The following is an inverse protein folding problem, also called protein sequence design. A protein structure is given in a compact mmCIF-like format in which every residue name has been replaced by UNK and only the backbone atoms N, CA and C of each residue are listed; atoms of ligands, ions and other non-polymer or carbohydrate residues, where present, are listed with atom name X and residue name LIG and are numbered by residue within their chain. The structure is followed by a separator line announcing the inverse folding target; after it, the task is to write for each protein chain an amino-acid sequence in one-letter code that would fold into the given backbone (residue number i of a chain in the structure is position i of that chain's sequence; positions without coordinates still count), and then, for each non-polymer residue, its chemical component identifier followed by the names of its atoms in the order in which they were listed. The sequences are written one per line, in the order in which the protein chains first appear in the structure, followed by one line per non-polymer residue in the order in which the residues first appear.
data_IF_672094353149
#
_entry.id   IF_672094353149
#
_cell.length_a   1.000
_cell.length_b   1.000
_cell.length_c   1.000
_cell.angle_alpha   90.00
_cell.angle_beta   90.00
_cell.angle_gamma   90.00
#
_symmetry.space_group_name_H-M   'P 1'
#
loop_
_entity.id
_entity.type
_entity.pdbx_description
1 polymer ?
#
# COMPACT_ATOMS: atom_id res chain seq x y z
N UNK A 1 -21.31 39.57 16.23
CA UNK A 1 -21.02 38.03 15.93
C UNK A 1 -19.56 38.31 16.51
N UNK A 2 -19.58 37.26 17.56
CA UNK A 2 -18.53 36.92 18.22
C UNK A 2 -16.90 36.67 17.37
N UNK A 3 -16.19 36.46 17.91
CA UNK A 3 -14.84 36.44 17.61
C UNK A 3 -14.65 35.04 17.33
N UNK A 4 -15.16 34.06 18.44
CA UNK A 4 -15.03 32.70 18.62
C UNK A 4 -15.78 32.09 17.46
N UNK A 5 -16.83 32.30 16.51
CA UNK A 5 -17.35 31.85 15.72
C UNK A 5 -16.16 32.01 13.92
N UNK A 6 -15.46 32.76 14.08
CA UNK A 6 -14.71 33.11 12.85
C UNK A 6 -13.54 32.36 12.76
N UNK A 7 -12.61 32.17 14.60
CA UNK A 7 -11.74 30.87 14.64
C UNK A 7 -12.05 29.63 14.17
N UNK A 8 -13.71 29.04 14.67
CA UNK A 8 -14.13 28.21 14.67
C UNK A 8 -14.24 27.84 13.24
N UNK A 9 -14.30 28.77 12.47
CA UNK A 9 -14.60 28.85 10.86
C UNK A 9 -13.28 28.71 10.13
N UNK A 10 -12.56 28.97 10.55
CA UNK A 10 -11.29 29.49 9.64
C UNK A 10 -10.34 27.52 10.14
N UNK A 11 -10.30 26.99 11.48
CA UNK A 11 -9.92 25.78 11.73
C UNK A 11 -10.72 24.76 10.58
N UNK A 12 -12.48 24.84 10.45
CA UNK A 12 -13.18 24.20 9.62
C UNK A 12 -12.45 24.33 8.07
N UNK A 13 -12.37 25.45 8.00
CA UNK A 13 -11.89 25.60 6.14
C UNK A 13 -10.64 25.14 5.85
N UNK A 14 -9.53 25.54 7.24
CA UNK A 14 -8.32 25.12 7.27
C UNK A 14 -8.51 22.98 7.08
N UNK A 15 -9.50 22.05 7.73
CA UNK A 15 -9.32 20.70 7.92
C UNK A 15 -10.26 20.67 6.33
N UNK A 16 -11.22 21.38 5.77
CA UNK A 16 -11.70 21.26 5.31
C UNK A 16 -10.96 21.16 3.76
N UNK A 17 -9.92 22.42 3.30
CA UNK A 17 -9.02 22.28 2.51
C UNK A 17 -7.68 21.48 2.64
N UNK A 18 -7.49 20.66 3.62
CA UNK A 18 -6.49 19.43 3.63
C UNK A 18 -7.12 18.47 3.40
N UNK A 19 -8.60 18.27 3.33
CA UNK A 19 -9.16 16.84 2.98
C UNK A 19 -9.77 17.21 1.92
N UNK A 20 -9.55 18.43 1.02
CA UNK A 20 -9.65 18.73 -0.83
C UNK A 20 -8.56 18.35 -0.92
N UNK A 21 -7.69 18.71 -0.95
CA UNK A 21 -6.15 18.25 -0.93
C UNK A 21 -5.71 16.87 -0.95
N UNK A 22 -6.54 15.69 -0.61
CA UNK A 22 -6.17 14.53 -0.56
C UNK A 22 -5.86 13.83 -1.72
N UNK A 23 -4.38 13.15 -2.03
CA UNK A 23 -4.56 12.75 -3.21
C UNK A 23 -6.04 12.00 -4.04
N UNK A 24 -5.69 12.71 -5.28
CA UNK A 24 -6.68 12.22 -6.20
C UNK A 24 -6.67 11.24 -7.28
N UNK A 25 -5.65 11.14 -7.85
CA UNK A 25 -5.10 10.13 -8.67
C UNK A 25 -4.35 8.87 -7.69
N UNK A 26 -3.94 7.65 -8.01
CA UNK A 26 -3.92 6.52 -7.65
C UNK A 26 -1.91 7.00 -7.07
N UNK A 27 -1.23 7.58 -8.07
CA UNK A 27 0.23 7.74 -7.39
C UNK A 27 0.06 8.21 -6.65
N UNK A 28 -0.38 9.29 -6.24
CA UNK A 28 -0.53 9.94 -4.78
C UNK A 28 -0.72 9.28 -3.42
N UNK A 29 -1.81 8.71 -3.93
CA UNK A 29 -2.10 7.93 -2.78
C UNK A 29 -1.39 6.49 -2.49
N UNK A 30 -0.51 6.22 -3.69
CA UNK A 30 0.50 5.23 -3.65
C UNK A 30 1.68 5.82 -2.70
N UNK A 31 1.80 7.21 -3.31
CA UNK A 31 3.24 7.47 -2.74
C UNK A 31 3.00 8.12 -1.21
N UNK A 32 2.02 8.42 -1.03
CA UNK A 32 1.68 8.75 0.75
C UNK A 32 1.20 7.12 1.65
N UNK A 33 0.72 6.33 0.71
CA UNK A 33 0.81 4.71 1.42
C UNK A 33 2.17 4.54 1.55
N UNK A 34 3.37 4.72 0.97
CA UNK A 34 4.65 4.60 0.81
C UNK A 34 5.36 5.39 2.20
N UNK A 35 5.00 6.51 2.37
CA UNK A 35 5.32 7.11 3.74
C UNK A 35 4.72 6.69 4.84
N UNK A 36 3.17 6.14 5.13
CA UNK A 36 2.68 5.58 5.99
C UNK A 36 3.50 4.08 6.05
N UNK A 37 3.93 3.74 5.02
CA UNK A 37 4.17 2.09 5.32
C UNK A 37 5.74 2.48 6.39
N UNK A 38 6.88 3.58 5.82
CA UNK A 38 7.93 3.53 6.38
C UNK A 38 7.88 3.90 7.75
N UNK A 39 7.00 4.77 8.04
CA UNK A 39 6.55 5.16 9.26
C UNK A 39 5.73 3.84 10.43
N UNK A 40 5.88 2.59 9.83
CA UNK A 40 5.56 1.68 10.79
C UNK A 40 3.62 1.81 10.78
N UNK A 41 3.08 2.90 9.92
CA UNK A 41 1.79 3.12 10.40
C UNK A 41 1.34 2.10 9.01
N UNK A 42 1.20 0.75 9.08
CA UNK A 42 0.59 -0.11 8.30
C UNK A 42 -0.42 -0.04 8.14
N UNK A 43 -1.83 0.12 9.30
CA UNK A 43 -3.10 0.29 8.96
C UNK A 43 -3.55 1.16 7.68
N UNK A 44 -2.91 2.09 8.48
CA UNK A 44 -2.84 3.59 7.12
C UNK A 44 -2.21 3.13 5.95
N UNK A 45 -1.28 2.47 5.66
CA UNK A 45 -0.73 2.34 4.58
C UNK A 45 -1.70 1.39 3.74
N UNK A 46 -2.21 0.61 4.22
CA UNK A 46 -3.06 -0.65 3.76
C UNK A 46 -4.00 -0.02 2.97
N UNK A 47 -4.72 1.18 4.03
CA UNK A 47 -6.02 1.75 3.67
C UNK A 47 -5.72 3.00 2.28
N UNK A 48 -4.22 3.46 2.23
CA UNK A 48 -4.25 4.39 1.24
C UNK A 48 -4.24 3.12 -0.43
N UNK A 49 -3.37 2.48 -0.18
CA UNK A 49 -3.05 1.65 -1.33
C UNK A 49 -4.47 0.92 -1.73
N UNK A 50 -5.37 0.31 -0.95
CA UNK A 50 -6.69 -0.17 -1.46
C UNK A 50 -7.48 1.43 -1.77
N UNK A 51 -7.52 2.34 -0.90
CA UNK A 51 -7.77 3.55 -2.16
C UNK A 51 -7.39 3.57 -3.40
N UNK A 52 -5.85 3.79 -3.56
CA UNK A 52 -5.33 4.16 -4.96
C UNK A 52 -5.63 2.80 -6.17
N UNK A 53 -5.78 1.19 -5.45
CA UNK A 53 -6.38 0.32 -6.34
C UNK A 53 -7.77 0.56 -6.74
N UNK A 54 -8.53 0.89 -5.98
CA UNK A 54 -10.03 1.20 -6.72
C UNK A 54 -9.19 2.78 -7.65
N UNK A 55 -8.79 3.70 -7.64
CA UNK A 55 -8.32 4.44 -9.15
C UNK A 55 -7.98 3.50 -10.37
N UNK A 56 -6.87 2.55 -9.89
CA UNK A 56 -6.07 2.02 -10.73
C UNK A 56 -6.08 0.40 -10.54
N UNK A 57 -6.88 -0.34 -10.88
CA UNK A 57 -7.14 -1.55 -10.50
C UNK A 57 -6.04 -2.56 -10.83
N UNK A 58 -5.16 -2.16 -12.47
CA UNK A 58 -3.86 -2.99 -12.36
C UNK A 58 -2.70 -2.35 -12.84
N UNK A 59 -2.84 -1.80 -11.16
CA UNK A 59 -1.02 -1.10 -10.96
C UNK A 59 -0.78 -2.13 -10.17
N UNK A 60 0.68 -2.81 -10.62
CA UNK A 60 1.24 -3.91 -10.23
C UNK A 60 2.30 -3.08 -9.01
N UNK A 61 2.38 -2.16 -9.15
CA UNK A 61 3.11 -1.99 -7.62
C UNK A 61 2.40 -1.09 -6.13
N UNK A 62 0.95 -0.88 -6.67
CA UNK A 62 -0.08 -0.78 -6.15
C UNK A 62 -0.34 -2.05 -4.89
N UNK A 63 -0.44 -3.62 -5.51
CA UNK A 63 -0.66 -4.24 -4.79
C UNK A 63 0.39 -4.97 -4.42
N UNK A 64 1.67 -4.45 -5.07
CA UNK A 64 3.31 -4.59 -4.04
C UNK A 64 3.18 -4.30 -3.34
N UNK A 65 2.28 -3.19 -2.91
CA UNK A 65 2.72 -1.81 -1.24
C UNK A 65 1.71 -2.36 -0.41
N UNK A 66 0.08 -3.08 -0.77
CA UNK A 66 -0.64 -4.03 -0.39
C UNK A 66 -0.03 -5.27 0.25
N UNK A 67 0.78 -5.63 -0.53
CA UNK A 67 1.20 -6.78 0.35
C UNK A 67 2.24 -6.58 1.26
N UNK A 68 3.40 -5.39 0.88
CA UNK A 68 4.13 -5.41 1.96
C UNK A 68 3.43 -4.68 3.63
N UNK A 69 2.44 -3.87 3.27
CA UNK A 69 1.80 -3.54 4.25
C UNK A 69 0.89 -4.41 4.88
N UNK A 70 0.33 -5.80 4.17
CA UNK A 70 -0.33 -7.00 4.89
C UNK A 70 0.45 -7.66 5.38
N UNK A 71 1.78 -7.99 4.53
CA UNK A 71 2.51 -9.06 5.53
C UNK A 71 3.24 -8.13 7.17
N UNK A 72 3.70 -7.15 7.07
CA UNK A 72 3.80 -6.09 7.82
C UNK A 72 2.78 -6.34 9.27
N UNK A 73 1.51 -6.19 8.95
CA UNK A 73 -0.09 -6.36 9.93
C UNK A 73 -0.13 -8.10 10.16
N UNK A 74 1.12 -8.99 10.07
CA UNK A 74 0.34 -10.18 9.99
C UNK A 74 -0.62 -11.15 8.87
N UNK A 75 -0.84 -10.24 8.47
CA UNK A 75 -2.33 -10.95 7.47
C UNK A 75 -1.62 -11.79 6.19
N UNK A 76 -0.79 -12.85 6.34
CA UNK A 76 -0.13 -13.76 5.57
C UNK A 76 -0.73 -13.84 4.55
N UNK A 77 -2.17 -14.39 4.33
CA UNK A 77 -2.74 -15.05 3.23
C UNK A 77 -3.53 -13.83 2.21
N UNK A 78 -3.62 -12.82 3.01
CA UNK A 78 -4.11 -11.34 2.03
C UNK A 78 -2.71 -10.62 1.40
N UNK A 79 -1.51 -10.62 2.20
CA UNK A 79 -0.32 -10.30 1.31
C UNK A 79 0.04 -11.27 0.55
N UNK A 80 -0.11 -12.63 0.29
CA UNK A 80 0.66 -13.19 -0.95
C UNK A 80 -0.72 -13.55 -1.70
N UNK A 81 -1.55 -13.33 -1.53
CA UNK A 81 -2.58 -13.00 -2.64
C UNK A 81 -2.80 -11.50 -3.19
N UNK A 82 -2.24 -10.39 -2.75
CA UNK A 82 -1.72 -9.16 -3.44
C UNK A 82 -0.32 -9.35 -3.83
N UNK A 83 0.54 -9.97 -3.28
CA UNK A 83 2.03 -10.23 -4.36
C UNK A 83 1.67 -11.22 -5.37
N UNK A 84 1.14 -12.01 -5.40
CA UNK A 84 0.33 -13.10 -6.91
C UNK A 84 0.17 -11.82 -8.09
N UNK A 85 -0.87 -11.18 -7.54
CA UNK A 85 -1.49 -10.32 -8.37
C UNK A 85 -0.34 -8.80 -8.79
N UNK A 86 0.77 -8.31 -7.68
CA UNK A 86 1.33 -7.68 -8.30
C UNK A 86 2.85 -8.85 -9.23
N UNK A 87 3.22 -9.80 -8.58
CA UNK A 87 4.36 -10.44 -9.68
C UNK A 87 3.16 -11.10 -11.06
N UNK A 88 1.73 -11.53 -11.24
CA UNK A 88 1.59 -11.56 -12.45
C UNK A 88 1.46 -10.24 -13.24
N UNK A 89 1.27 -9.21 -12.99
CA UNK A 89 0.89 -8.26 -13.67
C UNK A 89 2.31 -7.18 -14.09
N UNK A 90 3.48 -7.60 -13.10
CA UNK A 90 5.24 -7.12 -13.50
C UNK A 90 5.87 -8.53 -12.88
N UNK A 91 6.14 -9.54 -13.43
CA UNK A 91 6.88 -10.63 -13.28
C UNK A 91 8.09 -10.44 -12.88
N UNK A 92 9.16 -8.91 -12.88
CA UNK A 92 10.21 -8.49 -12.57
C UNK A 92 10.39 -7.80 -11.11
N UNK A 93 9.23 -8.08 -10.81
CA UNK A 93 8.89 -7.56 -9.37
C UNK A 93 9.56 -8.82 -8.54
N UNK A 94 9.76 -9.71 -8.66
CA UNK A 94 10.50 -10.98 -8.22
C UNK A 94 11.41 -10.77 -7.44
N UNK A 95 12.02 -10.17 -8.03
CA UNK A 95 13.72 -9.88 -7.54
C UNK A 95 13.53 -8.87 -6.36
N UNK A 96 12.92 -7.85 -6.78
CA UNK A 96 12.90 -7.41 -5.33
C UNK A 96 12.15 -7.65 -4.94
N UNK A 97 10.91 -8.64 -4.49
CA UNK A 97 10.57 -9.72 -3.17
C UNK A 97 11.21 -10.26 -2.60
N UNK A 98 12.40 -10.95 -3.47
CA UNK A 98 13.50 -11.92 -2.78
C UNK A 98 14.25 -11.06 -1.71
N UNK A 99 14.69 -9.31 -1.83
CA UNK A 99 15.35 -9.22 -0.99
C UNK A 99 15.00 -7.75 0.04
N UNK A 100 13.27 -7.81 -0.52
CA UNK A 100 11.93 -6.95 0.25
C UNK A 100 12.09 -6.75 1.29
N UNK A 101 13.00 -6.02 2.40
CA UNK A 101 12.66 -6.50 4.00
C UNK A 101 10.94 -6.28 4.72
N UNK A 102 10.25 -5.70 3.89
CA UNK A 102 9.16 -5.59 4.21
C UNK A 102 8.28 -6.85 4.05
N UNK A 103 8.41 -7.79 3.25
CA UNK A 103 8.11 -9.40 3.07
C UNK A 103 8.75 -10.28 3.95
N UNK A 104 9.66 -9.74 4.49
CA UNK A 104 10.38 -10.73 5.47
C UNK A 104 9.68 -11.65 6.66
N UNK A 105 8.33 -11.33 6.81
CA UNK A 105 7.29 -12.41 7.50
C UNK A 105 7.22 -12.89 6.69
N UNK A 106 6.43 -13.01 5.26
CA UNK A 106 6.42 -14.35 4.64
C UNK A 106 7.66 -14.77 4.09
N UNK A 107 9.15 -15.16 4.50
CA UNK A 107 9.86 -15.52 3.71
C UNK A 107 10.41 -17.31 4.29
N UNK A 108 8.89 -17.41 5.47
CA UNK A 108 8.96 -19.11 5.90
C UNK A 108 7.96 -19.72 5.02
N UNK A 109 6.96 -19.00 4.31
CA UNK A 109 6.00 -19.42 3.52
C UNK A 109 6.15 -20.03 2.68
N UNK A 110 5.63 -21.72 2.19
CA UNK A 110 6.40 -22.01 1.28
C UNK A 110 5.56 -21.81 -0.17
N UNK A 111 4.53 -20.55 -0.24
CA UNK A 111 3.62 -20.59 -0.97
C UNK A 111 4.57 -18.99 -1.95
N UNK A 112 5.32 -18.86 -0.63
CA UNK A 112 5.83 -16.96 -1.00
C UNK A 112 6.94 -17.54 -1.53
N UNK A 113 7.74 -18.41 -1.44
CA UNK A 113 8.96 -19.29 -2.29
C UNK A 113 9.00 -19.76 -3.56
N UNK A 114 7.34 -20.15 -4.10
CA UNK A 114 7.06 -20.52 -5.06
C UNK A 114 6.51 -19.16 -6.08
N UNK A 115 6.35 -18.43 -5.51
CA UNK A 115 5.62 -16.69 -6.02
C UNK A 115 6.81 -16.71 -6.82
N UNK A 116 8.39 -16.03 -5.86
CA UNK A 116 9.30 -15.65 -6.23
C UNK A 116 10.53 -16.25 -6.81
N UNK A 117 10.78 -17.65 -6.70
CA UNK A 117 11.34 -18.76 -7.13
C UNK A 117 10.72 -19.37 -8.32
N UNK A 118 9.67 -19.32 -9.08
CA UNK A 118 9.10 -19.72 -10.17
C UNK A 118 10.37 -21.33 -10.42
N UNK A 119 9.94 -22.18 -10.20
CA UNK A 119 10.55 -23.16 -11.30
C UNK A 119 10.13 -23.00 -12.62
N UNK A 120 11.17 -22.99 -13.41
CA UNK A 120 11.02 -23.28 -14.66
C UNK A 120 11.16 -25.05 -15.05
N UNK A 121 9.80 -25.48 -14.79
CA UNK A 121 9.44 -27.01 -15.25
C UNK A 121 10.26 -26.99 -16.96
N UNK A 122 11.32 -27.22 -17.59
CA UNK A 122 11.72 -27.63 -19.08
C UNK A 122 10.62 -27.94 -19.31
#
# INVERSE_FOLDING_TARGET
MTARARTYMSVIESRLRTEAALPRDADALYDRGVVELNRGEYVAAQELFERALKREPEAAHIYYGLAASRARLGSVAAALESLTQALNLQPKLRLRAQHDGDLATLRNEPDFEQLVFPTTRS
#
